data_IF_890494595696
#
_entry.id   IF_890494595696
#
_cell.length_a   1.000
_cell.length_b   1.000
_cell.length_c   1.000
_cell.angle_alpha   90.00
_cell.angle_beta   90.00
_cell.angle_gamma   90.00
#
_symmetry.space_group_name_H-M   'P 1'
#
loop_
_entity.id
_entity.type
_entity.pdbx_description
1 polymer ?
#
# COMPACT_ATOMS: atom_id res chain seq x y z
N UNK A 1 -18.90 8.07 -9.49
CA UNK A 1 -18.21 7.09 -8.43
C UNK A 1 -16.59 6.55 -8.24
N UNK A 2 -15.70 7.29 -7.84
CA UNK A 2 -14.56 7.03 -7.59
C UNK A 2 -15.15 5.43 -6.25
N UNK A 3 -14.71 4.74 -6.56
CA UNK A 3 -14.38 3.34 -5.93
C UNK A 3 -13.16 3.84 -5.16
N UNK A 4 -13.37 3.95 -3.74
CA UNK A 4 -12.64 4.00 -2.84
C UNK A 4 -12.48 2.43 -2.51
N UNK A 5 -10.57 2.16 -2.95
CA UNK A 5 -10.22 0.37 -2.83
C UNK A 5 -9.84 0.50 -1.52
N UNK A 6 -9.38 1.25 -0.36
CA UNK A 6 -9.32 1.59 0.68
C UNK A 6 -10.32 1.66 1.44
N UNK A 7 -10.44 0.53 2.94
CA UNK A 7 -11.65 1.04 3.80
C UNK A 7 -11.14 0.86 5.28
N UNK A 8 -10.61 1.90 5.75
CA UNK A 8 -9.89 2.36 6.41
C UNK A 8 -10.50 1.68 8.35
N UNK A 9 -11.88 1.88 7.74
CA UNK A 9 -12.78 1.05 8.81
C UNK A 9 -12.88 -0.24 9.02
N UNK A 10 -12.58 -0.84 8.11
CA UNK A 10 -12.51 -2.07 8.05
C UNK A 10 -11.92 -2.42 9.77
N UNK A 11 -12.48 -3.19 10.80
CA UNK A 11 -12.16 -3.76 12.32
C UNK A 11 -11.58 -5.17 11.99
N UNK A 12 -11.91 -5.41 10.47
CA UNK A 12 -10.96 -6.89 10.70
C UNK A 12 -9.67 -6.86 10.52
N UNK A 13 -9.03 -5.64 9.50
CA UNK A 13 -8.05 -5.53 9.10
C UNK A 13 -7.30 -5.84 10.59
N UNK A 14 -6.07 -6.60 10.10
CA UNK A 14 -4.99 -7.13 11.33
C UNK A 14 -3.73 -6.92 11.02
N UNK A 15 -3.07 -6.92 12.21
CA UNK A 15 -1.43 -7.16 11.67
C UNK A 15 -0.81 -8.69 11.10
N UNK A 16 -0.08 -8.61 10.19
CA UNK A 16 -0.11 -9.79 9.51
C UNK A 16 1.13 -10.70 10.39
N UNK A 17 0.82 -12.02 10.71
CA UNK A 17 2.38 -12.27 11.72
C UNK A 17 2.72 -13.44 10.85
N UNK A 18 4.12 -13.53 11.38
CA UNK A 18 5.47 -14.18 11.13
C UNK A 18 6.17 -13.60 10.07
N UNK A 19 5.89 -12.07 9.51
CA UNK A 19 6.65 -10.84 8.50
C UNK A 19 6.56 -9.74 9.13
N UNK A 20 7.63 -9.11 9.19
CA UNK A 20 8.10 -7.94 9.48
C UNK A 20 7.31 -6.79 8.95
N UNK A 21 6.86 -7.03 7.46
CA UNK A 21 6.37 -6.08 6.59
C UNK A 21 5.77 -7.03 5.55
N UNK A 22 4.62 -6.39 4.58
CA UNK A 22 4.22 -7.36 3.49
C UNK A 22 4.05 -5.94 2.42
N UNK A 23 4.78 -5.88 1.31
CA UNK A 23 4.85 -4.52 0.53
C UNK A 23 4.40 -5.40 -0.85
N UNK A 24 3.29 -4.67 -1.49
CA UNK A 24 2.26 -5.29 -2.52
C UNK A 24 2.68 -3.91 -3.09
N UNK A 25 1.97 -4.47 -4.31
CA UNK A 25 1.47 -3.24 -5.73
C UNK A 25 0.25 -3.77 -5.98
N UNK A 26 -0.16 -4.03 -7.66
CA UNK A 26 -0.93 -4.76 -8.04
C UNK A 26 -2.52 -3.88 -8.17
N UNK A 27 -2.89 -3.08 -6.70
CA UNK A 27 -3.63 -1.77 -6.50
C UNK A 27 -3.52 -0.59 -6.68
N UNK A 28 -3.51 0.00 -7.99
CA UNK A 28 -2.91 1.31 -7.83
C UNK A 28 -3.64 2.10 -6.76
N UNK A 29 -2.79 2.77 -6.22
CA UNK A 29 -3.14 4.09 -5.10
C UNK A 29 -3.05 5.14 -5.78
N UNK A 30 -3.10 6.77 -5.01
CA UNK A 30 -2.94 8.01 -5.81
C UNK A 30 -1.53 8.37 -4.85
N UNK A 31 -1.02 7.66 -3.82
CA UNK A 31 0.32 7.74 -3.48
C UNK A 31 0.51 6.28 -2.05
N UNK A 32 1.57 6.15 -2.18
CA UNK A 32 2.01 4.93 -1.04
C UNK A 32 1.19 5.00 -0.08
N UNK A 33 0.50 3.97 0.36
CA UNK A 33 -0.25 4.16 1.63
C UNK A 33 0.30 3.28 2.49
N UNK A 34 0.43 3.29 4.13
CA UNK A 34 0.37 2.20 5.36
C UNK A 34 -0.40 2.16 5.71
N UNK A 35 -0.94 0.79 6.38
CA UNK A 35 -1.46 0.32 7.28
C UNK A 35 -1.38 -0.76 8.03
N UNK A 36 -1.40 -0.73 9.66
CA UNK A 36 -0.12 -1.58 9.90
C UNK A 36 1.39 -1.66 9.37
N UNK A 37 1.66 -3.48 9.36
CA UNK A 37 2.62 -4.09 8.52
C UNK A 37 2.90 -3.89 7.43
N UNK A 38 1.55 -3.63 6.17
CA UNK A 38 1.64 -3.89 5.06
C UNK A 38 1.36 -2.04 4.33
N UNK A 39 2.07 -2.19 3.23
CA UNK A 39 2.69 -1.80 2.30
C UNK A 39 2.24 -1.31 1.19
N UNK A 40 1.29 -0.42 0.47
CA UNK A 40 1.03 -0.33 -0.76
C UNK A 40 1.86 0.55 -1.61
N UNK A 41 2.77 -0.07 -2.43
CA UNK A 41 3.81 1.09 -3.55
C UNK A 41 3.41 1.30 -4.75
N UNK A 42 2.17 0.59 -5.54
CA UNK A 42 1.80 1.05 -6.84
C UNK A 42 1.23 2.06 -6.91
N UNK A 43 2.04 3.19 -7.31
CA UNK A 43 1.53 4.81 -7.42
C UNK A 43 1.06 4.95 -8.89
N UNK A 44 0.97 4.12 -9.93
CA UNK A 44 0.74 3.98 -11.09
C UNK A 44 1.50 4.62 -12.01
N UNK A 45 3.07 3.90 -12.20
CA UNK A 45 4.27 4.44 -12.77
C UNK A 45 3.85 4.52 -14.12
N UNK A 46 2.94 3.51 -14.82
CA UNK A 46 2.20 3.67 -16.16
C UNK A 46 1.31 4.48 -16.53
N UNK A 47 0.73 5.05 -15.44
CA UNK A 47 -1.20 5.77 -15.79
C UNK A 47 -0.63 7.26 -15.50
N UNK A 48 0.42 7.40 -14.56
CA UNK A 48 0.64 8.88 -14.05
C UNK A 48 2.08 9.59 -14.10
N UNK A 49 3.07 7.98 -14.75
CA UNK A 49 4.71 8.56 -13.95
C UNK A 49 5.38 8.93 -12.99
N UNK A 50 4.32 8.60 -11.78
CA UNK A 50 4.78 8.31 -10.64
C UNK A 50 5.45 6.79 -9.60
N UNK A 51 6.18 7.08 -10.06
CA UNK A 51 7.13 5.68 -9.85
C UNK A 51 7.63 5.66 -8.15
N UNK A 52 6.90 5.02 -7.58
CA UNK A 52 7.39 4.43 -5.61
C UNK A 52 8.95 4.21 -5.45
N UNK A 53 9.28 4.46 -5.00
CA UNK A 53 10.54 3.84 -4.73
C UNK A 53 10.90 3.58 -3.18
N UNK A 54 10.62 2.44 -2.48
CA UNK A 54 10.54 2.27 -1.29
C UNK A 54 11.98 1.88 -0.45
N UNK A 55 12.65 2.94 0.62
CA UNK A 55 14.02 2.44 1.01
C UNK A 55 14.16 1.48 2.15
N UNK A 56 14.17 0.10 2.26
CA UNK A 56 13.81 -0.96 3.22
C UNK A 56 14.42 -0.39 4.55
N UNK A 57 15.70 0.18 4.59
CA UNK A 57 16.48 0.05 5.54
C UNK A 57 15.92 1.23 6.45
N UNK A 58 14.68 1.89 6.09
CA UNK A 58 13.63 3.06 6.67
C UNK A 58 12.42 2.44 6.80
N UNK A 59 12.40 0.86 7.02
CA UNK A 59 11.23 0.56 7.03
C UNK A 59 10.79 0.36 9.19
#
# INVERSE_FOLDING_TARGET
MRRERLNDENLQYTHVSGVDAVIMGHTVTQRPYKRDNCYWIDTGAVHWGTMTILDLSRL
#
